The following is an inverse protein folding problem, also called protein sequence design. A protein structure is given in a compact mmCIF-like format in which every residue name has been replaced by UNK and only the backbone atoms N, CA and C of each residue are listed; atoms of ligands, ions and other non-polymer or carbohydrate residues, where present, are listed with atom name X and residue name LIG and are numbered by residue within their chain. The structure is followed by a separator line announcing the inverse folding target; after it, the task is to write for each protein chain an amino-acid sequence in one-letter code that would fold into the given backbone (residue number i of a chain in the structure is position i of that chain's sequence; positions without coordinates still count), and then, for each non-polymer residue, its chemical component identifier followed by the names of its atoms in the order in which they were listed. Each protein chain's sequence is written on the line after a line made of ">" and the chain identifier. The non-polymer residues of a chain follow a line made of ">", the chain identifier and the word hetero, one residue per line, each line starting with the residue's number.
data_IF_815771489253
#
_entry.id   IF_815771489253
#
_cell.length_a   1.000
_cell.length_b   1.000
_cell.length_c   1.000
_cell.angle_alpha   90.00
_cell.angle_beta   90.00
_cell.angle_gamma   90.00
#
_symmetry.space_group_name_H-M   'P 1'
#
loop_
_entity.id
_entity.type
_entity.pdbx_description
1 polymer ?
#
# COMPACT_ATOMS: atom_id res chain seq x y z
N UNK A 1 -26.73 -4.34 11.01
CA UNK A 1 -25.07 -5.90 10.67
C UNK A 1 -24.63 -4.66 10.77
N UNK A 2 -23.14 -4.74 11.23
CA UNK A 2 -21.72 -4.71 11.21
C UNK A 2 -20.91 -5.46 10.21
N UNK A 3 -21.67 -4.85 9.32
CA UNK A 3 -21.34 -5.45 7.49
C UNK A 3 -19.64 -5.26 7.51
N UNK A 4 -18.88 -6.21 7.66
CA UNK A 4 -17.24 -6.07 7.20
C UNK A 4 -17.29 -5.08 5.92
N UNK A 5 -16.15 -4.32 6.39
CA UNK A 5 -15.75 -3.22 4.66
C UNK A 5 -15.53 -4.68 3.74
N UNK A 6 -15.88 -3.83 2.81
CA UNK A 6 -15.69 -4.97 1.30
C UNK A 6 -14.19 -5.28 0.94
N UNK A 7 -13.37 -4.06 1.15
CA UNK A 7 -12.02 -3.79 1.56
C UNK A 7 -11.35 -4.72 2.39
N UNK A 8 -12.21 -4.72 3.48
CA UNK A 8 -11.29 -5.04 4.49
C UNK A 8 -10.45 -6.44 3.97
N UNK A 9 -9.72 -7.13 4.47
CA UNK A 9 -8.89 -8.42 4.24
C UNK A 9 -9.72 -9.28 5.32
N UNK A 10 -10.45 -10.88 5.07
CA UNK A 10 -10.73 -11.40 6.04
C UNK A 10 -10.27 -11.02 7.31
N UNK A 11 -8.95 -11.87 7.41
CA UNK A 11 -7.67 -11.40 8.57
C UNK A 11 -7.35 -9.97 8.68
N UNK A 12 -7.80 -8.32 8.53
CA UNK A 12 -7.53 -7.58 9.12
C UNK A 12 -8.74 -7.97 10.63
N UNK A 13 -8.34 -7.53 11.06
CA UNK A 13 -9.01 -7.41 12.78
C UNK A 13 -10.23 -6.24 12.76
N UNK A 14 -9.39 -4.91 12.17
CA UNK A 14 -9.83 -3.41 12.44
C UNK A 14 -11.11 -3.39 12.00
N UNK A 15 -11.91 -2.16 13.00
CA UNK A 15 -13.11 -1.80 12.49
C UNK A 15 -13.02 -0.79 11.37
N UNK A 16 -13.64 -0.39 10.67
CA UNK A 16 -13.55 0.81 9.32
C UNK A 16 -13.58 1.92 10.13
N UNK A 17 -12.70 3.08 9.32
CA UNK A 17 -12.74 4.44 9.97
C UNK A 17 -13.34 5.15 9.14
N UNK A 18 -14.89 5.49 8.98
CA UNK A 18 -15.63 6.55 8.47
C UNK A 18 -16.08 5.18 7.11
N UNK A 19 -16.90 6.22 6.38
CA UNK A 19 -17.76 5.71 5.35
C UNK A 19 -16.90 4.85 4.29
N UNK A 20 -17.77 3.76 3.27
CA UNK A 20 -16.78 3.37 2.01
C UNK A 20 -17.15 4.75 1.12
N UNK A 21 -15.82 5.02 0.68
CA UNK A 21 -15.46 6.22 -0.10
C UNK A 21 -14.54 6.23 -1.46
N UNK A 22 -13.94 4.85 -1.53
CA UNK A 22 -12.96 4.62 -2.74
C UNK A 22 -13.27 3.11 -3.27
N UNK A 23 -12.99 2.57 -4.07
CA UNK A 23 -12.39 1.72 -4.85
C UNK A 23 -11.28 1.47 -5.52
N UNK A 24 -10.80 0.43 -4.85
CA UNK A 24 -9.21 -0.26 -5.35
C UNK A 24 -9.45 -1.06 -5.79
N UNK A 25 -8.93 -1.17 -7.06
CA UNK A 25 -8.38 -1.91 -8.41
C UNK A 25 -6.76 -2.51 -8.36
N UNK A 26 -6.97 -4.23 -8.46
CA UNK A 26 -5.81 -4.61 -8.38
C UNK A 26 -5.40 -4.86 -10.28
N UNK A 27 -4.40 -5.24 -10.87
CA UNK A 27 -3.73 -5.27 -11.85
C UNK A 27 -4.55 -6.17 -12.83
N UNK A 28 -5.11 -6.43 -12.95
CA UNK A 28 -6.57 -7.03 -14.07
C UNK A 28 -7.95 -6.38 -13.45
N UNK A 29 -8.03 -5.34 -12.89
CA UNK A 29 -9.24 -4.79 -12.78
C UNK A 29 -10.17 -5.09 -11.75
N UNK A 30 -10.04 -6.45 -11.31
CA UNK A 30 -11.19 -6.43 -9.93
C UNK A 30 -10.52 -6.09 -8.95
N UNK A 31 -11.66 -5.33 -8.75
CA UNK A 31 -12.28 -4.40 -7.16
C UNK A 31 -12.80 -4.40 -5.90
N UNK A 32 -12.50 -4.03 -5.26
CA UNK A 32 -13.96 -4.10 -3.93
C UNK A 32 -13.61 -2.21 -2.91
N UNK A 33 -14.85 -2.04 -3.37
CA UNK A 33 -14.86 -0.60 -2.15
C UNK A 33 -14.83 -0.81 -0.99
N UNK A 34 -13.72 0.74 -0.62
CA UNK A 34 -13.58 0.50 1.03
C UNK A 34 -13.47 1.96 1.56
N UNK A 35 -13.66 1.99 3.36
CA UNK A 35 -12.93 3.10 3.44
C UNK A 35 -11.88 3.19 3.19
N UNK A 36 -11.41 4.89 3.53
CA UNK A 36 -10.10 5.27 3.48
C UNK A 36 -9.02 4.52 4.48
N UNK A 37 -9.66 3.81 5.61
CA UNK A 37 -8.61 2.91 5.80
C UNK A 37 -8.46 1.42 5.61
N UNK A 38 -9.64 0.54 5.07
CA UNK A 38 -9.16 -0.33 4.71
C UNK A 38 -8.76 -0.11 3.36
N UNK A 39 -9.34 0.43 2.41
CA UNK A 39 -9.03 1.15 1.10
C UNK A 39 -7.05 1.08 0.75
N UNK A 40 -6.68 1.77 1.85
CA UNK A 40 -5.50 2.20 2.27
C UNK A 40 -4.11 0.80 2.20
N UNK A 41 -4.48 0.10 3.17
CA UNK A 41 -4.65 -1.60 3.74
C UNK A 41 -4.32 -2.20 2.43
N UNK A 42 -5.48 -2.08 1.83
CA UNK A 42 -5.70 -3.16 0.48
C UNK A 42 -4.72 -2.99 -0.55
N UNK A 43 -5.09 -1.48 -0.90
CA UNK A 43 -3.72 -0.51 -1.72
C UNK A 43 -2.70 -1.12 -1.82
N UNK A 44 -2.22 -0.99 -0.56
CA UNK A 44 -0.71 -1.37 0.10
C UNK A 44 -0.43 -3.10 -0.67
N UNK A 45 -1.56 -3.89 -0.13
CA UNK A 45 -1.21 -5.08 -0.29
C UNK A 45 -1.01 -5.91 -1.51
N UNK A 46 -1.34 -5.18 -2.58
CA UNK A 46 -1.78 -5.30 -3.93
C UNK A 46 -0.86 -4.89 -4.77
N UNK A 47 -0.21 -5.68 -5.75
CA UNK A 47 0.98 -5.22 -6.58
C UNK A 47 0.16 -4.50 -7.68
N UNK A 48 0.59 -3.31 -8.33
CA UNK A 48 0.31 -2.33 -9.13
C UNK A 48 -1.00 -1.94 -9.26
N UNK A 49 -1.83 -2.30 -8.29
CA UNK A 49 -3.07 -1.52 -7.48
C UNK A 49 -3.09 -0.21 -7.49
N UNK A 50 -4.37 0.33 -7.94
CA UNK A 50 -4.65 1.56 -8.32
C UNK A 50 -6.03 2.17 -7.72
N UNK A 51 -5.83 3.20 -7.06
CA UNK A 51 -7.58 3.84 -6.19
C UNK A 51 -8.22 5.05 -6.90
N UNK A 52 -9.13 4.79 -6.95
CA UNK A 52 -10.66 5.63 -7.03
C UNK A 52 -11.23 6.46 -6.48
N UNK A 53 -11.53 7.40 -6.91
CA UNK A 53 -12.93 8.10 -5.42
C UNK A 53 -14.24 7.21 -6.02
N UNK A 54 -15.07 7.15 -5.00
CA UNK A 54 -16.70 7.03 -5.37
C UNK A 54 -17.13 8.47 -5.69
N UNK A 55 -18.15 8.27 -6.90
CA UNK A 55 -18.60 9.47 -7.11
C UNK A 55 -19.30 10.55 -6.15
N UNK A 56 -19.55 10.25 -5.16
CA UNK A 56 -19.93 10.78 -3.65
C UNK A 56 -19.27 11.12 -2.79
N UNK A 57 -17.68 10.58 -2.96
CA UNK A 57 -16.37 10.37 -2.07
C UNK A 57 -16.23 12.11 -1.75
N UNK A 58 -15.68 12.15 -0.56
CA UNK A 58 -15.31 13.93 -0.12
C UNK A 58 -13.98 13.99 -1.03
N UNK A 59 -13.80 15.16 -1.03
CA UNK A 59 -12.80 15.32 -2.52
C UNK A 59 -11.61 14.98 -1.21
N UNK A 60 -10.65 14.35 -2.38
CA UNK A 60 -9.64 13.88 -2.08
C UNK A 60 -9.33 12.81 -1.45
N UNK A 61 -10.46 11.81 -0.95
CA UNK A 61 -10.32 10.81 -0.70
C UNK A 61 -9.48 10.00 -1.24
N UNK A 62 -9.43 9.81 -2.29
CA UNK A 62 -8.68 8.90 -3.21
C UNK A 62 -6.79 9.06 -2.94
N UNK A 63 -6.86 10.19 -2.93
CA UNK A 63 -5.35 10.85 -2.43
C UNK A 63 -5.19 10.50 -1.20
N UNK A 64 -6.28 10.95 -0.10
CA UNK A 64 -5.95 10.33 1.24
C UNK A 64 -5.17 9.09 1.39
N UNK A 65 -6.16 8.02 0.55
CA UNK A 65 -5.70 6.58 0.69
C UNK A 65 -4.41 5.92 -0.13
N UNK A 66 -4.49 7.12 -1.18
CA UNK A 66 -3.04 6.48 -2.30
C UNK A 66 -1.35 7.15 -0.90
N UNK A 67 -1.49 8.22 -0.33
CA UNK A 67 -0.87 9.02 0.55
C UNK A 67 -0.29 7.93 1.82
N UNK A 68 -1.71 6.94 2.32
CA UNK A 68 -1.57 6.75 3.29
C UNK A 68 -0.68 5.36 3.36
N UNK A 69 -1.58 4.64 1.70
CA UNK A 69 -1.01 3.48 1.43
C UNK A 69 0.47 3.01 1.56
N UNK A 70 1.46 4.15 0.70
CA UNK A 70 2.60 4.26 1.30
C UNK A 70 3.23 3.70 1.95
N UNK A 71 3.07 4.27 3.18
CA UNK A 71 3.66 4.13 4.22
C UNK A 71 3.13 3.06 5.07
N UNK A 72 2.27 2.34 4.99
CA UNK A 72 1.73 0.83 4.89
C UNK A 72 2.48 -0.10 4.90
N UNK A 73 3.30 -1.06 5.78
CA UNK A 73 3.57 -2.29 5.04
C UNK A 73 2.28 -3.32 4.19
N UNK A 74 2.10 -4.45 3.06
CA UNK A 74 1.88 -5.23 3.10
C UNK A 74 1.24 -5.78 3.91
N UNK A 75 -0.07 -6.58 3.97
CA UNK A 75 -0.18 -7.95 4.76
C UNK A 75 -0.51 -6.97 6.89
N UNK A 76 -0.19 -5.67 6.51
CA UNK A 76 -0.26 -4.95 7.74
C UNK A 76 -0.77 -5.85 9.50
N UNK A 77 -1.60 -6.32 9.18
CA UNK A 77 -2.10 -7.51 10.10
C UNK A 77 -1.88 -8.63 10.48
N UNK A 78 -0.45 -8.98 9.82
CA UNK A 78 0.11 -10.54 9.98
C UNK A 78 1.49 -9.87 10.77
N UNK A 79 1.19 -10.92 12.10
CA UNK A 79 2.99 -10.82 12.36
C UNK A 79 4.08 -11.72 12.13
N UNK A 80 5.20 -11.04 12.22
CA UNK A 80 6.33 -12.20 11.67
C UNK A 80 7.33 -11.10 10.90
N UNK A 81 8.69 -11.83 10.83
CA UNK A 81 10.01 -11.08 10.39
C UNK A 81 9.92 -10.74 9.05
N UNK A 82 10.54 -9.72 8.83
CA UNK A 82 10.11 -8.99 7.38
C UNK A 82 11.84 -8.82 7.04
N UNK A 83 12.12 -9.48 6.30
CA UNK A 83 13.78 -10.08 4.93
C UNK A 83 13.67 -9.99 3.84
N UNK A 84 12.44 -9.50 2.99
CA UNK A 84 12.34 -9.52 1.83
C UNK A 84 12.18 -7.97 1.55
N UNK A 85 12.02 -7.32 0.23
CA UNK A 85 11.59 -5.71 0.32
C UNK A 85 10.08 -5.71 -0.13
N UNK A 86 9.42 -6.77 -0.41
CA UNK A 86 8.17 -7.19 -0.71
C UNK A 86 7.01 -7.21 0.11
N UNK A 87 8.09 -7.32 1.56
CA UNK A 87 6.78 -6.95 2.68
C UNK A 87 7.19 -5.60 3.51
N UNK A 88 7.84 -4.67 3.11
CA UNK A 88 7.94 -3.12 3.27
C UNK A 88 6.87 -2.31 3.03
N UNK A 89 6.71 -1.50 3.59
CA UNK A 89 6.22 -0.55 2.33
C UNK A 89 6.96 0.03 1.73
N UNK A 90 6.69 0.92 0.58
CA UNK A 90 6.85 2.09 -0.32
C UNK A 90 8.05 3.34 0.10
N UNK A 91 7.60 3.69 0.88
CA UNK A 91 8.46 4.54 1.97
C UNK A 91 9.68 3.50 2.38
N UNK A 92 9.64 2.59 2.87
CA UNK A 92 10.69 2.02 3.69
C UNK A 92 11.55 1.28 2.50
N UNK A 93 11.09 1.12 1.01
CA UNK A 93 12.19 0.52 0.20
C UNK A 93 12.79 1.65 -0.31
N UNK A 94 12.39 3.03 -0.26
CA UNK A 94 12.60 4.33 -1.08
C UNK A 94 13.85 4.58 -0.06
N UNK A 95 13.72 4.42 1.80
CA UNK A 95 14.47 4.55 2.45
C UNK A 95 15.58 4.06 2.37
N UNK A 96 15.49 2.32 2.24
CA UNK A 96 16.80 1.40 2.15
C UNK A 96 17.73 2.20 0.70
N UNK A 97 16.58 2.35 -0.59
CA UNK A 97 17.23 2.46 -1.71
C UNK A 97 18.11 3.61 -1.82
N UNK A 98 18.31 4.83 -0.91
CA UNK A 98 18.64 6.12 -0.75
C UNK A 98 20.21 5.55 0.38
N UNK A 99 20.28 4.66 1.05
CA UNK A 99 20.78 3.98 1.76
C UNK A 99 22.03 3.19 1.11
N UNK A 100 21.95 2.88 -0.34
CA UNK A 100 22.84 1.74 -0.57
C UNK A 100 24.05 2.81 -1.33
N UNK A 101 25.30 2.50 -1.29
CA UNK A 101 26.05 3.65 -1.76
C UNK A 101 26.41 3.18 -3.26
N UNK A 102 26.18 4.48 -4.30
CA UNK A 102 26.27 4.27 -5.58
C UNK A 102 27.04 3.30 -6.65
N UNK A 103 26.69 2.45 -7.19
CA UNK A 103 27.45 1.46 -7.86
C UNK A 103 28.11 2.08 -9.05
N UNK A 104 28.03 3.31 -9.24
CA UNK A 104 28.77 4.06 -9.76
C UNK A 104 30.39 4.24 -9.68
N UNK A 105 30.43 3.90 -8.11
CA UNK A 105 31.80 4.26 -7.76
C UNK A 105 33.24 3.17 -7.61
N UNK A 106 32.40 1.97 -7.90
CA UNK A 106 33.53 0.53 -8.88
C UNK A 106 34.02 0.28 -10.42
N UNK A 107 34.62 1.30 -10.43
CA UNK A 107 34.89 1.30 -11.93
C UNK A 107 36.30 2.37 -12.47
N UNK A 108 36.77 2.72 -10.99
CA UNK A 108 38.59 2.56 -11.55
C UNK A 108 39.29 1.62 -10.47
N UNK A 109 39.81 0.54 -11.15
CA UNK A 109 40.72 0.10 -10.93
C UNK A 109 41.06 -0.98 -11.54
N UNK A 110 41.63 -1.09 -12.92
CA UNK A 110 41.99 -2.13 -13.76
C UNK A 110 43.35 -1.69 -13.82
N UNK A 111 44.48 -2.93 -13.44
CA UNK A 111 46.26 -2.49 -13.55
C UNK A 111 46.41 -2.56 -14.93
N UNK A 112 47.38 -1.54 -15.32
CA UNK A 112 48.02 -1.87 -16.86
C UNK A 112 48.51 -2.72 -17.19
#
# INVERSE_FOLDING_TARGET
>A
MDRRCPAAHPDDPTPCVGPVVVTVLDALNAGADGCEHHGARLLASLDRARVYPLPDAPAGAAIRVFAAADTIRPFCWVDGPRTDPSQLSRAENRARCTDLPSLASRSGDLPS
#
